data_IF_621051053049
#
_entry.id   IF_621051053049
#
_cell.length_a   1.000
_cell.length_b   1.000
_cell.length_c   1.000
_cell.angle_alpha   90.00
_cell.angle_beta   90.00
_cell.angle_gamma   90.00
#
_symmetry.space_group_name_H-M   'P 1'
#
loop_
_entity.id
_entity.type
_entity.pdbx_description
1 polymer ?
#
# COMPACT_ATOMS: atom_id res chain seq x y z
N UNK A 1 41.90 -5.49 -19.57
CA UNK A 1 40.92 -6.50 -18.38
C UNK A 1 40.42 -5.77 -17.27
N UNK A 2 39.68 -5.47 -16.69
CA UNK A 2 39.26 -5.01 -15.84
C UNK A 2 38.50 -6.62 -14.85
N UNK A 3 37.97 -6.64 -13.85
CA UNK A 3 37.51 -7.45 -13.11
C UNK A 3 36.54 -7.61 -13.53
N UNK A 4 35.85 -8.85 -13.38
CA UNK A 4 33.91 -8.87 -12.97
C UNK A 4 33.88 -8.30 -12.46
N UNK A 5 32.28 -7.48 -12.51
CA UNK A 5 31.56 -6.83 -11.44
C UNK A 5 30.87 -7.68 -10.87
N UNK A 6 30.71 -7.40 -9.45
CA UNK A 6 29.35 -7.90 -8.79
C UNK A 6 28.04 -6.55 -9.46
N UNK A 7 26.93 -7.26 -9.46
CA UNK A 7 25.64 -6.78 -10.33
C UNK A 7 24.76 -6.83 -9.18
N UNK A 8 24.37 -5.62 -8.54
CA UNK A 8 22.90 -5.17 -7.61
C UNK A 8 22.18 -4.80 -8.39
N UNK A 9 20.84 -5.32 -8.71
CA UNK A 9 19.69 -5.10 -8.65
C UNK A 9 18.96 -3.93 -8.15
N UNK A 10 18.36 -2.88 -8.95
CA UNK A 10 17.96 -1.88 -7.83
C UNK A 10 16.51 -1.33 -9.05
N UNK A 11 15.90 -0.71 -8.39
CA UNK A 11 14.69 -0.04 -9.11
C UNK A 11 14.79 0.82 -10.31
N UNK A 12 14.84 0.28 -11.60
CA UNK A 12 14.85 0.88 -12.20
C UNK A 12 16.42 0.93 -13.03
N UNK A 13 17.04 -0.11 -12.23
CA UNK A 13 18.55 0.39 -13.01
C UNK A 13 19.39 -1.11 -12.11
N UNK A 14 20.36 -0.51 -12.73
CA UNK A 14 21.89 -1.71 -11.97
C UNK A 14 22.79 -0.94 -10.88
N UNK A 15 23.07 -1.55 -10.27
CA UNK A 15 24.74 -1.10 -9.99
C UNK A 15 25.62 -2.14 -9.94
N UNK A 16 26.87 -1.45 -10.63
CA UNK A 16 27.49 -2.28 -11.09
C UNK A 16 29.09 -1.65 -9.71
N UNK A 17 29.26 -2.54 -9.37
CA UNK A 17 30.78 -2.31 -8.64
C UNK A 17 31.91 -3.25 -8.99
N UNK A 18 33.56 -2.79 -8.99
CA UNK A 18 34.44 -3.25 -9.39
C UNK A 18 35.43 -2.94 -8.59
N UNK A 19 35.66 -3.77 -7.50
CA UNK A 19 36.31 -3.61 -6.21
C UNK A 19 37.97 -3.46 -6.57
N UNK A 20 38.51 -4.24 -7.18
CA UNK A 20 39.79 -3.81 -7.82
C UNK A 20 40.16 -2.94 -8.77
N UNK A 21 39.31 -1.96 -9.16
CA UNK A 21 39.50 -1.04 -10.03
C UNK A 21 38.50 0.44 -9.43
N UNK A 22 38.32 0.28 -7.90
CA UNK A 22 37.68 1.16 -7.13
C UNK A 22 36.82 1.85 -7.59
N UNK A 23 36.18 1.51 -8.85
CA UNK A 23 34.75 1.92 -9.91
C UNK A 23 33.52 1.36 -9.28
N UNK A 24 32.39 2.47 -9.60
CA UNK A 24 31.19 2.16 -9.13
C UNK A 24 30.33 2.87 -10.52
N UNK A 25 29.56 1.89 -10.87
CA UNK A 25 28.43 2.21 -12.20
C UNK A 25 27.30 2.09 -11.80
N UNK A 26 26.23 3.16 -11.87
CA UNK A 26 25.30 3.45 -11.52
C UNK A 26 24.56 3.45 -13.21
N UNK A 27 23.49 2.64 -13.30
CA UNK A 27 22.80 2.89 -14.33
C UNK A 27 21.35 3.17 -13.55
N UNK A 28 20.72 3.81 -13.92
CA UNK A 28 19.23 4.30 -13.25
C UNK A 28 18.07 4.54 -14.10
N UNK A 29 16.69 4.83 -14.19
CA UNK A 29 15.71 5.54 -15.42
C UNK A 29 15.64 4.33 -16.62
N UNK A 30 16.06 3.54 -16.61
CA UNK A 30 15.98 2.05 -17.46
C UNK A 30 14.80 2.22 -17.83
N UNK A 31 14.85 2.55 -19.10
CA UNK A 31 13.71 1.89 -19.72
C UNK A 31 14.29 1.25 -21.46
N UNK A 32 13.15 0.14 -22.04
CA UNK A 32 12.83 -0.57 -23.05
C UNK A 32 12.08 0.02 -23.63
N UNK A 33 12.08 0.79 -25.03
CA UNK A 33 11.29 1.32 -25.65
C UNK A 33 10.63 0.25 -26.56
N UNK A 34 9.20 0.16 -25.88
CA UNK A 34 8.61 -0.98 -26.91
C UNK A 34 8.05 -0.67 -28.44
N UNK A 35 8.65 0.69 -28.92
CA UNK A 35 8.02 0.51 -30.37
C UNK A 35 9.70 0.38 -31.27
N UNK A 36 10.71 0.44 -30.63
CA UNK A 36 12.23 0.36 -31.37
C UNK A 36 12.84 -0.59 -30.40
N UNK A 37 12.77 -1.21 -29.58
CA UNK A 37 13.71 -1.71 -29.10
C UNK A 37 14.68 -1.56 -28.24
N UNK A 38 15.11 -0.32 -28.44
CA UNK A 38 16.48 0.22 -27.84
C UNK A 38 15.90 0.60 -26.33
N UNK A 39 17.41 0.45 -25.42
CA UNK A 39 17.64 0.57 -24.11
C UNK A 39 18.15 2.07 -23.93
N UNK A 40 17.33 3.11 -23.20
CA UNK A 40 18.00 4.25 -22.32
C UNK A 40 18.36 4.01 -20.82
N UNK A 41 18.96 5.27 -20.38
CA UNK A 41 18.73 5.37 -18.77
C UNK A 41 19.49 6.53 -18.86
N UNK A 42 19.96 6.53 -17.56
CA UNK A 42 20.61 7.05 -16.85
C UNK A 42 21.68 6.28 -16.81
N UNK A 43 23.35 6.90 -16.86
CA UNK A 43 24.49 6.85 -16.38
C UNK A 43 24.90 7.67 -15.73
N UNK A 44 26.05 6.99 -14.41
CA UNK A 44 26.67 7.85 -13.44
C UNK A 44 27.87 6.53 -13.51
N UNK A 45 28.96 7.21 -13.49
CA UNK A 45 30.70 6.67 -12.64
C UNK A 45 31.06 7.30 -11.90
N UNK A 46 31.49 6.66 -10.83
CA UNK A 46 32.00 7.33 -9.60
C UNK A 46 33.19 6.20 -9.78
N UNK A 47 34.34 6.90 -9.63
CA UNK A 47 35.32 5.96 -8.57
C UNK A 47 35.18 6.45 -6.55
N UNK A 48 35.56 5.44 -6.35
CA UNK A 48 35.47 5.34 -4.52
C UNK A 48 36.72 4.70 -3.77
N UNK A 49 37.97 5.46 -4.98
CA UNK A 49 39.04 5.28 -4.43
C UNK A 49 38.89 5.80 -2.72
N UNK A 50 39.69 5.31 -1.59
CA UNK A 50 39.85 5.45 -0.24
C UNK A 50 39.52 6.65 0.68
N UNK A 51 40.17 7.51 0.15
CA UNK A 51 40.23 9.09 0.56
C UNK A 51 39.71 9.99 -0.12
N UNK A 52 38.73 9.75 -1.25
CA UNK A 52 37.92 10.75 -1.94
C UNK A 52 37.22 9.58 -3.56
N UNK A 53 35.46 10.14 -3.22
CA UNK A 53 34.55 9.65 -4.22
C UNK A 53 34.72 10.49 -4.91
N UNK A 54 34.94 10.41 -6.84
CA UNK A 54 35.17 11.72 -7.72
C UNK A 54 33.97 11.23 -8.51
N UNK A 55 33.42 11.94 -9.05
CA UNK A 55 32.19 11.55 -10.61
C UNK A 55 33.12 11.97 -11.25
N UNK A 56 32.97 10.79 -12.44
CA UNK A 56 33.95 10.84 -13.43
C UNK A 56 33.07 10.95 -14.21
N UNK A 57 31.84 10.19 -14.31
CA UNK A 57 30.71 10.49 -15.68
C UNK A 57 29.88 10.80 -14.51
N UNK A 58 29.14 12.62 -14.43
CA UNK A 58 27.83 12.57 -13.92
C UNK A 58 26.37 12.12 -14.35
N UNK A 59 25.62 11.55 -14.04
CA UNK A 59 24.15 11.46 -14.34
C UNK A 59 24.08 11.68 -15.37
N UNK A 60 23.80 10.88 -16.86
CA UNK A 60 23.44 11.33 -18.16
C UNK A 60 22.63 10.58 -18.80
N UNK A 61 21.97 10.99 -19.60
CA UNK A 61 21.22 9.74 -20.36
C UNK A 61 22.18 9.24 -21.41
N UNK A 62 21.99 8.23 -21.51
CA UNK A 62 22.70 7.27 -22.44
C UNK A 62 22.28 6.11 -22.86
N UNK A 63 22.13 5.91 -24.28
CA UNK A 63 21.85 4.99 -24.89
C UNK A 63 22.16 3.93 -25.32
N UNK A 64 22.06 2.91 -24.39
CA UNK A 64 22.89 1.28 -24.42
C UNK A 64 22.75 0.50 -25.74
N UNK A 65 22.08 1.23 -26.33
CA UNK A 65 21.99 0.33 -28.00
C UNK A 65 22.78 1.34 -29.10
N UNK A 66 23.38 2.35 -28.75
CA UNK A 66 24.14 3.35 -29.80
C UNK A 66 25.64 3.12 -29.28
N UNK A 67 26.22 2.81 -30.39
CA UNK A 67 27.37 2.58 -31.15
C UNK A 67 28.23 3.58 -30.52
N UNK A 68 27.75 4.25 -31.31
CA UNK A 68 28.55 6.25 -31.57
C UNK A 68 28.21 6.69 -29.90
N UNK A 69 27.31 6.71 -29.29
CA UNK A 69 26.88 7.24 -27.61
C UNK A 69 27.82 6.24 -26.95
N UNK A 70 28.31 5.30 -26.98
CA UNK A 70 29.58 4.22 -26.57
C UNK A 70 30.66 5.39 -26.77
N UNK A 71 31.31 5.12 -27.88
CA UNK A 71 32.79 5.72 -28.69
C UNK A 71 32.75 6.68 -28.07
N UNK A 72 32.19 7.79 -28.28
CA UNK A 72 32.26 9.37 -27.96
C UNK A 72 32.29 9.51 -26.05
N UNK A 73 31.47 8.83 -25.68
CA UNK A 73 31.87 8.86 -24.05
C UNK A 73 33.19 7.67 -23.40
N UNK A 74 33.54 7.04 -24.18
CA UNK A 74 34.71 6.08 -23.82
C UNK A 74 35.90 6.95 -24.15
N UNK A 75 35.77 8.14 -25.93
CA UNK A 75 36.87 8.52 -25.57
C UNK A 75 37.06 10.00 -24.66
N UNK A 76 35.87 10.19 -24.05
CA UNK A 76 35.77 11.52 -23.90
C UNK A 76 37.06 11.12 -22.19
N UNK A 77 36.47 9.83 -21.47
CA UNK A 77 37.17 9.50 -20.38
C UNK A 77 38.48 9.27 -20.19
N UNK A 78 38.48 8.31 -21.79
CA UNK A 78 39.96 8.32 -21.97
C UNK A 78 40.83 8.97 -22.17
N UNK A 79 40.29 10.87 -22.89
CA UNK A 79 41.14 11.88 -22.74
C UNK A 79 41.63 12.45 -21.08
N UNK A 80 40.20 12.75 -20.39
CA UNK A 80 40.42 13.22 -19.40
C UNK A 80 41.02 12.06 -18.06
N UNK A 81 41.09 10.69 -18.61
CA UNK A 81 41.66 9.96 -17.24
C UNK A 81 42.53 9.54 -18.08
N UNK A 82 43.70 9.64 -18.63
CA UNK A 82 44.91 9.24 -19.60
C UNK A 82 45.61 8.03 -18.74
N UNK A 83 45.44 8.26 -17.56
CA UNK A 83 46.84 8.11 -16.78
C UNK A 83 45.60 6.34 -15.54
N UNK A 84 44.56 6.62 -16.47
CA UNK A 84 44.03 5.19 -15.59
C UNK A 84 43.72 4.05 -16.38
N UNK A 85 44.22 2.93 -15.40
CA UNK A 85 44.19 1.27 -15.84
C UNK A 85 42.62 0.45 -16.35
N UNK A 86 41.86 1.99 -16.66
CA UNK A 86 40.79 1.44 -17.31
C UNK A 86 40.18 1.41 -18.68
N UNK A 87 40.35 -0.01 -19.67
CA UNK A 87 40.00 0.02 -21.05
C UNK A 87 38.80 0.96 -21.53
N UNK A 88 38.12 2.33 -21.15
CA UNK A 88 36.71 2.72 -21.14
C UNK A 88 36.26 1.88 -22.43
N UNK A 89 36.80 1.72 -23.19
CA UNK A 89 36.13 1.15 -24.84
C UNK A 89 35.49 -0.33 -24.14
N UNK A 90 36.21 -1.36 -23.76
CA UNK A 90 35.90 -2.72 -23.23
C UNK A 90 34.59 -2.40 -21.98
N UNK A 91 35.19 -1.08 -21.13
CA UNK A 91 33.85 -0.90 -20.04
C UNK A 91 32.39 -0.99 -21.03
N UNK A 92 32.38 0.39 -21.96
CA UNK A 92 31.29 0.11 -22.02
C UNK A 92 30.31 -0.57 -23.48
N UNK A 93 31.24 -1.18 -23.68
CA UNK A 93 30.45 -2.50 -24.21
C UNK A 93 30.22 -3.35 -23.32
N UNK A 94 30.64 -3.85 -22.32
CA UNK A 94 30.69 -4.70 -21.06
C UNK A 94 29.11 -4.30 -20.76
N UNK A 95 29.06 -3.35 -20.20
CA UNK A 95 28.06 -2.63 -19.84
C UNK A 95 26.97 -2.39 -20.61
N UNK A 96 26.98 -1.91 -21.82
CA UNK A 96 26.03 -1.79 -22.94
C UNK A 96 25.33 -3.26 -23.30
N UNK A 97 25.93 -4.55 -23.57
CA UNK A 97 25.89 -5.72 -23.56
C UNK A 97 25.23 -6.33 -22.15
N UNK A 98 25.55 -6.16 -20.97
CA UNK A 98 25.19 -6.96 -20.04
C UNK A 98 23.61 -5.86 -19.56
N UNK A 99 23.85 -4.62 -19.46
CA UNK A 99 22.32 -3.42 -19.06
C UNK A 99 21.26 -4.37 -20.51
N UNK A 100 21.19 -4.61 -21.49
CA UNK A 100 20.50 -5.01 -22.56
C UNK A 100 19.77 -6.51 -22.36
N UNK A 101 20.62 -7.30 -21.90
CA UNK A 101 20.27 -8.59 -21.31
C UNK A 101 19.62 -9.17 -20.53
N UNK A 102 20.00 -7.44 -18.94
CA UNK A 102 19.29 -8.09 -17.78
C UNK A 102 17.71 -6.83 -18.22
N UNK A 103 17.99 -5.95 -19.13
CA UNK A 103 17.14 -5.50 -19.19
C UNK A 103 15.87 -6.47 -20.07
N UNK A 104 16.28 -6.78 -20.81
CA UNK A 104 15.52 -8.03 -21.45
C UNK A 104 15.13 -9.46 -21.25
N UNK A 105 15.88 -10.00 -19.76
CA UNK A 105 15.51 -11.12 -19.30
C UNK A 105 14.59 -11.64 -18.48
N UNK A 106 13.72 -10.79 -18.25
CA UNK A 106 12.68 -10.83 -17.31
C UNK A 106 12.86 -11.45 -16.44
N UNK A 107 11.75 -12.20 -15.74
CA UNK A 107 11.80 -12.97 -14.35
C UNK A 107 11.99 -14.29 -15.13
N UNK A 108 12.98 -15.45 -14.93
CA UNK A 108 13.15 -16.76 -15.05
C UNK A 108 11.64 -17.21 -14.80
N UNK A 109 11.12 -18.33 -15.41
CA UNK A 109 10.22 -19.15 -15.48
C UNK A 109 10.02 -20.15 -14.53
N UNK A 110 9.89 -20.24 -13.20
CA UNK A 110 9.67 -21.51 -12.41
C UNK A 110 8.37 -22.44 -12.94
N UNK A 111 9.05 -23.47 -12.42
CA UNK A 111 8.26 -24.84 -11.74
C UNK A 111 7.94 -24.61 -10.64
N UNK A 112 6.79 -24.32 -10.71
CA UNK A 112 6.03 -24.52 -9.16
C UNK A 112 4.82 -25.77 -9.06
N UNK A 113 5.42 -26.63 -8.25
CA UNK A 113 4.40 -27.87 -7.42
C UNK A 113 3.52 -27.12 -6.16
N UNK A 114 2.45 -28.07 -6.48
CA UNK A 114 1.31 -27.59 -4.90
C UNK A 114 1.83 -28.39 -4.23
N UNK A 115 2.52 -27.78 -2.83
CA UNK A 115 2.99 -28.14 -1.49
C UNK A 115 1.64 -28.52 -0.95
N UNK A 116 1.77 -30.01 -0.07
CA UNK A 116 0.63 -30.69 0.61
C UNK A 116 0.23 -29.05 2.20
N UNK A 117 1.37 -28.61 2.28
CA UNK A 117 0.80 -27.83 3.48
C UNK A 117 0.51 -26.47 3.31
N UNK A 118 -0.71 -26.29 3.23
CA UNK A 118 -1.23 -24.74 3.10
C UNK A 118 -0.53 -23.85 4.59
N UNK A 119 0.79 -22.57 3.63
CA UNK A 119 0.98 -21.76 4.60
C UNK A 119 -0.21 -20.84 4.75
N UNK A 120 -0.21 -20.17 5.90
CA UNK A 120 -1.32 -18.84 6.49
C UNK A 120 -0.76 -17.62 6.29
N UNK A 121 -1.43 -17.50 5.62
CA UNK A 121 -1.71 -15.70 5.19
C UNK A 121 -0.76 -15.01 6.09
N UNK A 122 0.22 -14.43 5.98
CA UNK A 122 1.47 -13.25 6.85
C UNK A 122 0.76 -11.77 6.69
N UNK A 123 0.65 -11.50 8.18
CA UNK A 123 0.26 -9.81 8.31
C UNK A 123 1.16 -9.07 8.81
N UNK A 124 1.20 -7.85 8.73
CA UNK A 124 2.20 -7.00 9.64
C UNK A 124 1.12 -6.48 10.73
N UNK A 125 0.12 -6.23 10.40
CA UNK A 125 -1.47 -6.30 11.38
C UNK A 125 -2.54 -6.64 10.82
N UNK A 126 -3.09 -7.80 11.43
CA UNK A 126 -4.22 -8.34 11.09
C UNK A 126 -5.77 -7.46 11.31
N UNK A 127 -6.50 -7.58 10.86
CA UNK A 127 -6.61 -7.98 9.59
C UNK A 127 -6.16 -6.44 8.77
N UNK A 128 -5.94 -5.47 8.88
CA UNK A 128 -5.81 -4.50 7.72
C UNK A 128 -4.26 -4.65 7.11
N UNK A 129 -3.38 -5.74 7.59
CA UNK A 129 -2.16 -5.59 6.49
C UNK A 129 -1.31 -6.42 6.39
N UNK A 130 -1.94 -6.70 5.19
CA UNK A 130 -1.35 -8.31 4.88
C UNK A 130 0.36 -8.05 4.62
N UNK A 131 1.24 -8.74 4.79
CA UNK A 131 2.49 -8.37 4.37
C UNK A 131 3.00 -8.69 2.57
N UNK A 132 3.72 -8.05 2.51
CA UNK A 132 4.15 -8.02 0.74
C UNK A 132 3.06 -7.98 -0.39
N UNK A 133 1.86 -6.93 0.49
CA UNK A 133 0.56 -6.78 -0.69
C UNK A 133 0.29 -5.49 -0.07
N UNK A 134 -0.91 -4.73 -1.71
CA UNK A 134 -1.20 -3.40 -1.40
C UNK A 134 -2.67 -3.41 -0.71
N UNK A 135 -2.24 -2.80 0.57
CA UNK A 135 -3.58 -2.72 1.31
C UNK A 135 -4.42 -1.46 0.98
N UNK A 136 -5.49 -0.95 0.67
CA UNK A 136 -6.47 -0.04 0.92
C UNK A 136 -7.05 0.20 1.98
N UNK A 137 -6.98 1.48 2.98
CA UNK A 137 -8.17 1.92 3.71
C UNK A 137 -8.87 2.85 2.67
N UNK A 138 -9.95 3.28 2.44
CA UNK A 138 -11.10 4.33 1.54
C UNK A 138 -12.01 4.52 2.54
N UNK A 139 -12.54 5.63 2.23
CA UNK A 139 -13.59 6.32 3.38
C UNK A 139 -13.79 7.91 2.99
N UNK A 140 -14.88 8.60 3.29
CA UNK A 140 -15.01 10.07 3.29
C UNK A 140 -14.25 10.70 3.62
N UNK A 141 -14.07 11.64 3.18
CA UNK A 141 -13.13 13.32 3.61
C UNK A 141 -14.25 13.04 5.30
N UNK A 142 -12.88 13.43 6.24
CA UNK A 142 -13.25 13.85 7.53
C UNK A 142 -13.28 12.87 8.32
N UNK A 143 -13.26 11.02 8.07
CA UNK A 143 -13.81 10.37 8.71
C UNK A 143 -12.37 9.60 9.06
N UNK A 144 -11.60 10.05 9.34
CA UNK A 144 -10.09 9.99 10.12
C UNK A 144 -9.14 8.71 9.46
N UNK A 145 -9.24 9.19 8.34
CA UNK A 145 -8.30 7.85 7.59
C UNK A 145 -6.48 7.78 8.01
N UNK A 146 -6.35 8.81 7.85
CA UNK A 146 -5.05 9.23 8.18
C UNK A 146 -4.47 8.69 9.84
N UNK A 147 -5.54 9.45 10.43
CA UNK A 147 -5.02 8.91 12.12
C UNK A 147 -5.02 7.55 12.51
N UNK A 148 -6.19 7.05 11.32
CA UNK A 148 -5.92 5.49 11.75
C UNK A 148 -5.06 4.51 10.92
N UNK A 149 -4.27 5.07 9.52
CA UNK A 149 -3.51 4.82 9.41
C UNK A 149 -2.03 4.75 10.08
N UNK A 150 -1.63 5.76 10.82
CA UNK A 150 -0.69 6.33 11.51
C UNK A 150 -0.82 5.61 13.02
N UNK A 151 -1.73 5.50 13.59
CA UNK A 151 -2.02 4.42 14.55
C UNK A 151 -1.47 3.28 14.01
N UNK A 152 -1.90 2.37 12.95
CA UNK A 152 -1.93 1.13 11.99
C UNK A 152 0.23 1.01 12.20
N UNK A 153 0.44 2.56 11.93
CA UNK A 153 2.25 2.38 11.74
C UNK A 153 2.90 2.21 12.93
N UNK A 154 2.56 3.20 14.10
CA UNK A 154 2.44 2.76 15.51
C UNK A 154 2.53 1.34 15.77
N UNK A 155 1.72 0.79 15.90
CA UNK A 155 1.16 -0.63 16.46
C UNK A 155 2.24 -1.44 15.50
N UNK A 156 2.41 -1.58 14.65
CA UNK A 156 3.73 -2.64 13.72
C UNK A 156 5.30 -1.93 13.96
N UNK A 157 5.08 -0.73 14.91
CA UNK A 157 6.60 -0.19 14.79
C UNK A 157 6.69 -0.54 16.53
N UNK A 158 5.78 -0.39 17.87
CA UNK A 158 5.96 -1.05 19.00
C UNK A 158 5.85 -2.51 19.13
N UNK A 159 5.47 -3.24 17.81
CA UNK A 159 4.89 -4.67 18.51
C UNK A 159 4.09 -4.49 19.80
N UNK A 160 2.84 -3.72 19.30
CA UNK A 160 2.28 -3.49 20.63
C UNK A 160 0.62 -4.25 20.50
N UNK A 161 1.14 -5.35 21.42
CA UNK A 161 0.19 -6.73 21.60
C UNK A 161 -1.33 -6.35 22.03
N UNK A 162 -1.16 -5.56 23.15
CA UNK A 162 -2.40 -4.41 23.60
C UNK A 162 -2.52 -3.21 23.27
N UNK A 163 -2.90 -3.24 21.28
CA UNK A 163 -3.02 -1.97 21.20
C UNK A 163 -4.77 -2.20 21.32
N UNK A 164 -5.16 -0.27 21.68
CA UNK A 164 -6.65 -0.50 21.47
C UNK A 164 -7.52 -0.32 20.50
N UNK A 165 -7.09 -1.15 19.12
CA UNK A 165 -7.93 -1.44 17.83
C UNK A 165 -7.98 -3.24 18.04
N UNK A 166 -7.49 -4.05 19.20
CA UNK A 166 -7.38 -5.09 19.58
C UNK A 166 -7.14 -6.18 17.90
N UNK A 167 -5.97 -5.64 17.42
CA UNK A 167 -5.64 -5.87 15.71
C UNK A 167 -4.42 -6.96 16.28
N UNK A 168 -4.22 -8.18 15.60
CA UNK A 168 -2.80 -9.04 15.87
C UNK A 168 -2.15 -8.15 15.22
N UNK A 169 -0.66 -8.21 16.08
CA UNK A 169 0.37 -7.25 15.00
C UNK A 169 1.52 -8.72 14.99
N UNK A 170 2.68 -8.71 14.45
CA UNK A 170 3.71 -8.97 14.24
C UNK A 170 4.59 -9.15 15.41
N UNK A 171 5.95 -9.77 15.92
CA UNK A 171 6.45 -9.83 16.86
C UNK A 171 7.49 -8.99 16.56
N UNK A 172 8.06 -8.83 15.17
CA UNK A 172 8.86 -8.22 14.87
C UNK A 172 8.52 -6.55 14.67
N UNK A 173 9.59 -5.55 15.06
CA UNK A 173 9.26 -4.57 14.65
C UNK A 173 9.88 -3.80 13.55
N UNK A 174 8.38 -3.07 12.84
CA UNK A 174 8.44 -2.77 11.40
C UNK A 174 8.87 -1.48 11.40
N UNK A 175 9.59 -0.86 10.90
CA UNK A 175 9.89 0.43 10.10
C UNK A 175 8.82 0.74 9.24
N UNK A 176 8.13 1.76 9.53
CA UNK A 176 6.98 2.50 8.82
C UNK A 176 7.87 3.86 7.77
N UNK A 177 7.76 3.94 6.66
CA UNK A 177 7.92 5.13 5.64
C UNK A 177 6.35 5.94 5.31
N UNK A 178 6.05 6.89 5.76
CA UNK A 178 5.08 7.33 5.56
C UNK A 178 5.51 8.69 3.99
N UNK A 179 4.55 8.10 2.96
CA UNK A 179 4.65 9.23 1.74
C UNK A 179 3.63 9.96 1.63
N UNK A 180 3.99 11.37 2.28
CA UNK A 180 2.97 12.06 2.56
C UNK A 180 2.61 13.49 1.20
N UNK A 181 1.71 13.37 0.33
CA UNK A 181 0.88 14.11 -0.47
C UNK A 181 -0.24 15.34 -0.84
N UNK A 182 -0.39 14.90 0.99
CA UNK A 182 -1.81 16.08 1.34
C UNK A 182 -1.45 16.99 1.77
N UNK A 183 -0.55 16.98 2.58
CA UNK A 183 -0.21 17.76 4.28
C UNK A 183 1.35 18.11 3.95
N UNK A 184 1.82 18.78 5.47
CA UNK A 184 3.05 18.96 5.83
C UNK A 184 3.97 18.31 7.07
N UNK A 185 4.91 18.32 7.64
CA UNK A 185 5.53 17.80 8.06
C UNK A 185 4.95 18.49 9.19
N UNK A 186 4.48 19.53 9.59
CA UNK A 186 4.12 19.99 10.74
C UNK A 186 2.62 19.46 11.04
N UNK A 187 1.93 19.04 10.38
CA UNK A 187 0.64 18.74 10.36
C UNK A 187 0.87 16.99 10.74
N UNK A 188 2.03 16.56 10.04
CA UNK A 188 2.38 14.78 10.51
C UNK A 188 2.40 14.98 11.67
N UNK A 189 3.62 15.91 12.05
CA UNK A 189 3.67 15.60 13.88
C UNK A 189 2.66 16.16 14.62
N UNK A 190 1.65 17.00 14.68
CA UNK A 190 0.88 17.46 15.28
C UNK A 190 -0.12 16.10 15.24
N UNK A 191 -0.56 15.00 14.24
CA UNK A 191 -1.05 14.09 14.40
C UNK A 191 -0.63 13.28 15.52
N UNK A 192 1.03 12.98 14.90
CA UNK A 192 1.46 12.18 15.69
C UNK A 192 1.73 12.02 17.11
N UNK A 193 1.82 13.33 17.76
CA UNK A 193 1.68 13.87 19.07
C UNK A 193 0.54 13.65 19.77
N UNK A 194 -0.82 14.10 18.46
CA UNK A 194 -1.75 13.49 19.44
C UNK A 194 -2.42 12.11 19.97
N UNK A 195 -1.88 11.38 18.86
CA UNK A 195 -2.09 10.02 18.88
C UNK A 195 -1.08 9.77 20.14
N UNK A 196 0.27 9.76 20.34
CA UNK A 196 1.09 9.42 21.54
C UNK A 196 0.41 9.63 23.18
N UNK A 197 0.13 11.13 22.76
CA UNK A 197 -0.96 11.34 24.12
C UNK A 197 -1.88 11.07 24.42
N UNK A 198 -2.35 10.54 23.16
CA UNK A 198 -3.98 10.04 24.13
C UNK A 198 -4.30 8.41 24.44
N UNK A 199 -3.35 8.06 23.48
CA UNK A 199 -3.34 6.63 23.35
C UNK A 199 -1.98 5.79 24.85
N UNK A 200 -1.43 6.56 25.06
CA UNK A 200 -0.77 6.60 26.36
C UNK A 200 0.58 6.00 25.95
N UNK A 201 1.23 5.84 24.86
CA UNK A 201 1.75 4.75 24.30
C UNK A 201 3.39 5.48 24.60
N UNK A 202 4.41 4.59 24.50
CA UNK A 202 6.33 5.18 24.43
C UNK A 202 6.41 5.63 23.51
N UNK A 203 7.40 6.68 23.01
CA UNK A 203 7.87 7.25 22.41
C UNK A 203 7.86 6.12 20.91
N UNK A 204 7.62 6.50 19.91
CA UNK A 204 7.80 5.53 18.45
C UNK A 204 8.15 6.75 17.63
N UNK A 205 8.63 6.38 16.46
CA UNK A 205 9.28 7.04 15.29
C UNK A 205 8.24 6.61 13.74
N UNK A 206 7.81 7.33 13.12
CA UNK A 206 7.49 6.93 11.64
C UNK A 206 8.19 7.62 10.79
N UNK A 207 9.09 7.29 9.73
CA UNK A 207 9.92 7.80 9.02
C UNK A 207 9.27 8.77 7.91
N UNK A 208 8.78 9.99 7.75
CA UNK A 208 7.96 11.12 6.71
C UNK A 208 8.59 11.21 5.69
N UNK A 209 8.46 11.49 4.62
CA UNK A 209 8.72 12.26 3.53
C UNK A 209 7.63 13.37 2.28
N UNK A 210 7.90 14.69 2.65
CA UNK A 210 7.42 15.31 1.80
C UNK A 210 6.78 14.67 0.28
N UNK A 211 5.92 14.40 -0.29
CA UNK A 211 6.39 14.12 -1.60
C UNK A 211 5.21 15.01 -2.86
N UNK A 212 5.72 15.11 -3.60
CA UNK A 212 5.38 16.92 -4.88
C UNK A 212 5.22 15.63 -6.12
N UNK A 213 5.90 15.16 -6.85
CA UNK A 213 5.93 14.39 -8.10
C UNK A 213 4.82 12.89 -7.70
N UNK A 214 4.06 12.47 -8.24
CA UNK A 214 3.22 11.19 -8.54
C UNK A 214 4.44 10.09 -8.09
N UNK A 215 4.10 9.04 -7.39
CA UNK A 215 5.00 7.88 -6.46
C UNK A 215 5.37 7.21 -8.25
N UNK A 216 4.94 7.30 -9.37
CA UNK A 216 5.72 6.75 -10.33
C UNK A 216 6.74 7.36 -11.21
N UNK A 217 7.03 8.84 -10.99
CA UNK A 217 7.83 9.93 -11.39
C UNK A 217 8.78 9.92 -10.16
N UNK A 218 8.80 9.51 -9.36
CA UNK A 218 9.54 9.94 -8.09
C UNK A 218 10.38 8.18 -7.69
N UNK A 219 9.89 6.92 -7.67
CA UNK A 219 10.18 5.96 -7.16
C UNK A 219 11.71 5.84 -6.94
N UNK A 220 12.36 6.04 -7.76
CA UNK A 220 14.24 6.15 -7.39
C UNK A 220 14.30 6.83 -5.86
N UNK A 221 13.80 7.97 -5.68
CA UNK A 221 14.14 8.60 -4.66
C UNK A 221 13.48 8.01 -3.38
N UNK A 222 12.15 7.47 -3.65
CA UNK A 222 11.11 6.49 -2.95
C UNK A 222 11.84 5.41 -2.44
N UNK A 223 12.42 4.78 -3.40
CA UNK A 223 13.52 3.28 -3.11
C UNK A 223 14.78 3.45 -2.20
N UNK A 224 15.40 4.93 -2.23
CA UNK A 224 16.52 5.17 -1.63
C UNK A 224 16.00 5.54 -0.54
N UNK A 225 15.17 6.21 -0.01
CA UNK A 225 14.69 6.39 1.30
C UNK A 225 14.41 5.32 1.52
N UNK A 226 13.64 4.35 1.46
CA UNK A 226 13.21 2.67 1.81
C UNK A 226 14.70 2.02 2.03
N UNK A 227 15.17 1.72 1.43
CA UNK A 227 16.80 1.43 1.95
C UNK A 227 17.37 2.00 3.16
N UNK A 228 17.48 3.76 2.55
CA UNK A 228 17.80 4.28 3.82
C UNK A 228 17.55 4.03 5.58
N UNK A 229 15.95 3.99 5.45
CA UNK A 229 14.83 3.89 6.41
C UNK A 229 14.69 2.64 6.80
N UNK A 230 15.19 1.71 6.05
CA UNK A 230 14.78 0.05 6.21
C UNK A 230 13.69 -0.03 6.45
N UNK A 231 12.44 0.78 5.98
CA UNK A 231 10.81 0.89 6.00
C UNK A 231 10.46 -0.62 5.31
N UNK A 232 9.80 -1.16 5.74
CA UNK A 232 9.01 -2.85 5.52
C UNK A 232 7.60 -2.95 5.28
N UNK A 233 6.76 -1.15 5.35
CA UNK A 233 5.41 -0.79 5.33
C UNK A 233 5.91 0.50 5.21
N UNK A 234 5.08 1.03 3.64
CA UNK A 234 4.78 2.21 3.18
C UNK A 234 3.45 2.82 3.79
N UNK A 235 2.85 3.74 4.08
CA UNK A 235 2.42 4.07 4.22
C UNK A 235 1.64 5.49 3.30
N UNK A 236 0.62 5.68 2.34
CA UNK A 236 1.18 6.53 1.24
C UNK A 236 -0.72 7.80 1.49
N UNK A 237 -0.34 8.44 1.91
CA UNK A 237 -1.53 9.41 2.28
C UNK A 237 -1.16 10.94 1.34
N UNK A 238 -1.98 10.96 -0.07
CA UNK A 238 -3.35 9.55 -0.12
C UNK A 238 -3.04 9.03 -2.08
N UNK A 239 -3.93 8.13 -2.02
CA UNK A 239 -3.88 7.28 -3.69
C UNK A 239 -4.37 8.73 -5.08
N UNK A 240 -5.10 9.12 -4.74
CA UNK A 240 -5.70 10.52 -5.46
C UNK A 240 -3.79 11.12 -6.18
N UNK A 241 -3.51 11.89 -5.18
CA UNK A 241 -2.32 12.70 -5.35
C UNK A 241 -1.13 11.38 -6.06
N UNK A 242 -1.09 10.76 -5.73
CA UNK A 242 -0.18 9.73 -5.38
C UNK A 242 0.08 9.00 -7.17
N UNK A 243 -1.19 8.85 -7.07
CA UNK A 243 -1.51 8.59 -8.81
C UNK A 243 -1.17 9.49 -9.88
N UNK A 244 -1.47 10.62 -9.59
CA UNK A 244 -0.83 11.98 -10.58
C UNK A 244 -1.95 12.44 -10.73
N UNK A 245 -3.23 12.09 -10.78
CA UNK A 245 -4.23 12.76 -11.17
C UNK A 245 -5.05 13.67 -10.85
N UNK A 246 -5.72 14.70 -11.55
CA UNK A 246 -6.71 15.71 -11.66
C UNK A 246 -8.08 14.87 -11.18
N UNK A 247 -9.18 15.25 -11.25
CA UNK A 247 -10.36 14.61 -11.36
C UNK A 247 -10.54 13.36 -13.23
N UNK A 248 -10.34 13.85 -13.82
CA UNK A 248 -10.59 13.06 -15.32
C UNK A 248 -9.28 12.19 -15.43
N UNK A 249 -8.32 12.31 -14.94
CA UNK A 249 -7.38 11.38 -15.09
C UNK A 249 -7.00 9.82 -13.59
N UNK A 250 -7.50 10.50 -12.80
CA UNK A 250 -7.86 9.68 -12.13
C UNK A 250 -8.78 8.43 -12.78
N UNK A 251 -10.02 8.38 -13.30
CA UNK A 251 -11.03 7.82 -13.88
C UNK A 251 -10.38 7.28 -15.13
N UNK A 252 -9.14 7.02 -15.42
CA UNK A 252 -8.38 6.68 -16.54
C UNK A 252 -7.31 5.73 -16.29
N UNK A 253 -7.53 4.90 -17.16
CA UNK A 253 -6.98 3.39 -16.27
C UNK A 253 -5.33 3.56 -16.68
N UNK A 254 -4.59 4.81 -17.34
CA UNK A 254 -3.59 4.30 -17.44
C UNK A 254 -2.86 5.25 -16.26
N UNK A 255 -3.30 6.43 -15.22
CA UNK A 255 -2.79 6.71 -14.10
C UNK A 255 -2.50 5.25 -13.05
N UNK A 256 -3.72 4.43 -12.96
CA UNK A 256 -4.03 3.51 -11.99
C UNK A 256 -2.81 2.47 -12.33
N UNK A 257 -3.56 2.09 -14.06
CA UNK A 257 -1.86 1.23 -13.95
C UNK A 257 -0.46 1.29 -13.78
N UNK A 258 -0.21 2.94 -14.05
CA UNK A 258 1.06 3.30 -13.71
C UNK A 258 1.51 2.97 -12.22
N UNK A 259 0.70 3.69 -11.21
CA UNK A 259 0.91 3.88 -9.76
C UNK A 259 1.35 1.83 -9.16
N UNK A 260 0.47 1.75 -9.98
CA UNK A 260 -0.16 -0.08 -9.39
C UNK A 260 1.22 -0.62 -9.88
N UNK A 261 1.75 -0.67 -11.09
CA UNK A 261 2.96 -0.79 -11.41
C UNK A 261 4.46 -0.55 -10.56
N UNK A 262 4.36 1.03 -10.08
CA UNK A 262 4.81 1.41 -9.16
C UNK A 262 4.99 1.09 -8.00
N UNK A 263 4.24 0.67 -7.48
CA UNK A 263 3.94 -0.15 -6.00
C UNK A 263 4.41 -1.28 -6.25
N UNK A 264 4.09 -2.42 -7.19
CA UNK A 264 4.69 -3.52 -7.43
C UNK A 264 6.29 -3.47 -7.30
N UNK A 265 6.58 -2.52 -8.29
CA UNK A 265 8.40 -2.45 -8.64
C UNK A 265 8.91 -2.46 -7.09
N UNK A 266 8.16 -1.35 -6.54
CA UNK A 266 9.07 -0.95 -4.71
C UNK A 266 9.09 -2.28 -4.01
N UNK A 267 8.19 -3.61 -4.24
CA UNK A 267 8.37 -4.66 -4.13
C UNK A 267 8.02 -4.35 -2.20
N UNK A 268 7.47 -3.52 -1.80
CA UNK A 268 7.54 -3.27 -0.22
C UNK A 268 5.83 -3.27 0.38
N UNK A 269 5.52 -4.09 1.23
CA UNK A 269 3.86 -3.57 2.03
C UNK A 269 3.40 -2.48 1.64
N UNK A 270 2.00 -2.06 1.32
CA UNK A 270 1.31 -0.60 1.21
C UNK A 270 0.26 -0.75 1.80
N UNK A 271 0.09 0.25 2.82
CA UNK A 271 -1.38 0.61 3.11
C UNK A 271 -1.46 1.65 2.58
N UNK A 272 -2.71 2.29 1.58
CA UNK A 272 -2.55 2.99 0.77
C UNK A 272 -3.99 3.67 1.31
N UNK A 273 -4.05 5.26 1.17
CA UNK A 273 -4.94 5.70 2.28
C UNK A 273 -5.86 6.61 0.69
N UNK A 274 -7.43 5.92 0.42
CA UNK A 274 -8.28 6.94 -0.51
C UNK A 274 -9.49 7.60 -0.30
N UNK A 275 -10.06 7.77 -0.63
CA UNK A 275 -11.50 8.87 -1.24
C UNK A 275 -12.52 7.83 -1.76
N UNK A 276 -13.45 8.08 -1.44
CA UNK A 276 -14.78 7.45 -1.85
C UNK A 276 -14.92 8.36 -2.91
N UNK A 277 -15.17 7.57 -3.97
CA UNK A 277 -16.01 7.69 -5.21
C UNK A 277 -17.31 8.80 -4.99
N UNK A 278 -17.08 10.45 -5.76
CA UNK A 278 -18.41 10.99 -5.76
C UNK A 278 -19.41 10.90 -7.03
N UNK A 279 -21.06 10.28 -6.83
CA UNK A 279 -21.72 10.24 -8.06
C UNK A 279 -22.62 9.18 -8.15
N UNK A 280 -23.72 9.45 -7.98
CA UNK A 280 -25.01 8.12 -7.98
C UNK A 280 -24.61 6.99 -7.00
N UNK A 281 -23.29 6.94 -5.95
CA UNK A 281 -23.32 5.91 -4.63
C UNK A 281 -24.15 6.70 -3.65
N UNK A 282 -24.66 8.02 -3.69
CA UNK A 282 -25.23 8.60 -2.22
C UNK A 282 -26.49 7.69 -2.35
N UNK A 283 -26.80 6.79 -3.31
CA UNK A 283 -28.06 5.79 -3.39
C UNK A 283 -27.43 4.41 -3.48
N UNK A 284 -26.47 4.44 -3.60
CA UNK A 284 -25.75 3.12 -3.37
C UNK A 284 -25.19 2.55 -1.64
N UNK A 285 -25.90 1.58 -1.21
CA UNK A 285 -25.19 1.31 -0.65
C UNK A 285 -23.50 0.65 -0.08
N UNK A 286 -22.88 0.68 -1.13
CA UNK A 286 -21.52 0.05 -1.22
C UNK A 286 -20.85 1.28 -1.77
N UNK A 287 -20.02 1.92 -1.05
CA UNK A 287 -18.95 2.96 -1.63
C UNK A 287 -18.14 2.59 -2.24
N UNK A 288 -17.27 2.89 -3.37
CA UNK A 288 -16.19 2.41 -3.97
C UNK A 288 -15.12 3.61 -4.00
N UNK A 289 -13.91 2.59 -4.41
CA UNK A 289 -12.83 3.84 -4.32
C UNK A 289 -12.75 4.96 -5.34
N UNK A 290 -12.27 6.30 -5.35
CA UNK A 290 -12.75 6.94 -6.20
C UNK A 290 -11.24 6.58 -6.88
N UNK A 291 -11.91 7.50 -8.46
CA UNK A 291 -10.73 6.57 -9.31
C UNK A 291 -10.85 5.40 -10.25
N UNK A 292 -10.22 5.10 -11.21
CA UNK A 292 -10.42 3.76 -12.26
C UNK A 292 -10.18 2.57 -10.86
N UNK A 293 -11.66 1.47 -11.41
CA UNK A 293 -11.84 0.32 -10.56
C UNK A 293 -10.11 -0.61 -11.14
N UNK A 294 -9.34 -0.57 -11.50
CA UNK A 294 -8.13 -0.71 -11.78
C UNK A 294 -7.37 -0.96 -10.32
N UNK A 295 -7.56 0.48 -9.49
CA UNK A 295 -7.31 0.59 -7.92
C UNK A 295 -7.84 -0.63 -7.06
N UNK A 296 -9.21 -1.44 -7.22
CA UNK A 296 -9.59 -2.16 -6.46
C UNK A 296 -9.52 -3.86 -6.66
N UNK A 297 -8.71 -3.07 -8.18
CA UNK A 297 -8.44 -5.17 -8.50
C UNK A 297 -7.04 -5.30 -8.24
N UNK A 298 -6.19 -4.14 -7.90
CA UNK A 298 -5.04 -4.43 -8.28
C UNK A 298 -4.17 -4.60 -6.28
N UNK A 299 -5.77 -3.99 -5.47
CA UNK A 299 -5.25 -4.03 -3.97
C UNK A 299 -5.95 -5.40 -3.56
N UNK A 300 -4.96 -6.16 -2.65
CA UNK A 300 -5.26 -7.36 -2.38
C UNK A 300 -6.35 -7.92 -1.21
N UNK A 301 -6.57 -6.43 -0.26
CA UNK A 301 -7.19 -6.63 0.86
C UNK A 301 -7.64 -4.67 0.95
N UNK A 302 -9.02 -4.68 1.45
CA UNK A 302 -9.49 -3.16 0.97
C UNK A 302 -10.24 -3.35 1.91
N UNK A 303 -10.39 -2.14 2.86
CA UNK A 303 -11.51 -1.78 4.18
C UNK A 303 -11.99 -0.51 3.82
N UNK A 304 -13.33 -0.24 4.03
CA UNK A 304 -14.15 0.95 3.89
C UNK A 304 -14.20 1.49 5.37
N UNK A 305 -13.63 2.65 5.77
CA UNK A 305 -13.64 3.70 6.90
C UNK A 305 -15.24 4.18 6.61
N UNK A 306 -15.73 4.23 7.46
CA UNK A 306 -17.61 5.13 7.43
C UNK A 306 -17.31 5.59 9.19
N UNK A 307 -17.82 6.56 9.12
CA UNK A 307 -18.31 6.98 10.44
C UNK A 307 -19.94 7.19 10.22
N UNK A 308 -20.49 7.22 11.75
CA UNK A 308 -21.67 7.40 12.49
C UNK A 308 -22.14 8.50 11.97
N UNK A 309 -23.61 8.97 11.61
CA UNK A 309 -23.74 10.37 11.86
C UNK A 309 -24.10 10.41 12.87
N UNK A 310 -23.62 11.30 13.98
CA UNK A 310 -23.70 11.81 15.10
C UNK A 310 -24.01 13.30 15.57
N UNK A 311 -24.94 13.35 16.74
CA UNK A 311 -25.17 14.56 17.53
C UNK A 311 -24.31 15.39 18.39
N UNK A 312 -23.30 14.39 18.68
CA UNK A 312 -21.89 14.94 19.69
C UNK A 312 -21.17 15.62 19.08
N UNK A 313 -20.16 16.52 19.42
CA UNK A 313 -19.40 17.09 19.31
C UNK A 313 -17.83 16.90 19.37
N UNK A 314 -17.67 16.03 20.41
CA UNK A 314 -16.15 15.52 20.68
C UNK A 314 -15.79 13.72 20.65
N UNK A 315 -16.89 13.41 20.21
CA UNK A 315 -17.29 11.84 19.96
C UNK A 315 -17.37 12.02 18.83
N UNK A 316 -16.18 10.58 18.07
CA UNK A 316 -16.60 9.93 16.74
C UNK A 316 -16.76 8.30 16.61
N UNK A 317 -18.02 8.25 16.50
CA UNK A 317 -17.87 6.64 16.06
C UNK A 317 -17.73 6.19 14.96
N UNK A 318 -16.67 5.23 14.50
CA UNK A 318 -16.05 4.55 13.22
C UNK A 318 -16.65 2.64 13.10
N UNK A 319 -16.94 2.87 11.58
CA UNK A 319 -17.14 1.23 11.51
C UNK A 319 -15.88 0.66 10.43
N UNK A 320 -15.28 0.53 10.42
CA UNK A 320 -14.36 -0.56 9.27
C UNK A 320 -14.75 -1.55 8.65
N UNK A 321 -15.28 -1.64 7.72
CA UNK A 321 -15.54 -2.83 6.91
C UNK A 321 -14.48 -3.26 6.18
N UNK A 322 -14.80 -4.96 6.09
CA UNK A 322 -13.82 -5.84 5.46
C UNK A 322 -14.67 -5.76 4.12
N UNK A 323 -13.85 -4.90 2.67
CA UNK A 323 -14.55 -5.09 1.63
C UNK A 323 -14.44 -5.73 0.82
N UNK A 324 -13.14 -6.02 0.74
CA UNK A 324 -12.00 -7.45 -0.37
C UNK A 324 -11.58 -7.90 0.83
N UNK A 325 -10.76 -8.87 -0.19
CA UNK A 325 -10.10 -9.91 0.55
C UNK A 325 -9.37 -10.67 -0.67
N UNK A 326 -8.27 -11.06 -1.03
CA UNK A 326 -8.06 -12.26 -2.11
C UNK A 326 -7.48 -13.27 -1.01
N UNK A 327 -6.80 -13.44 -0.33
CA UNK A 327 -5.93 -14.41 0.07
C UNK A 327 -6.78 -15.12 1.43
N UNK A 328 -7.42 -14.46 1.93
CA UNK A 328 -8.45 -15.11 3.16
C UNK A 328 -9.75 -14.86 3.15
N UNK A 329 -10.67 -15.45 4.38
CA UNK A 329 -11.67 -14.47 4.71
C UNK A 329 -12.17 -13.57 5.40
N UNK A 330 -12.93 -12.21 4.58
CA UNK A 330 -13.30 -10.92 5.34
C UNK A 330 -13.51 -11.13 6.77
N UNK A 331 -12.76 -10.02 7.27
CA UNK A 331 -13.44 -9.87 8.64
C UNK A 331 -14.69 -9.74 9.27
N UNK A 332 -14.95 -9.78 10.23
CA UNK A 332 -16.54 -9.52 10.76
C UNK A 332 -15.89 -7.25 10.75
N UNK A 333 -17.46 -6.42 10.54
CA UNK A 333 -16.86 -5.19 10.51
C UNK A 333 -16.43 -4.99 12.31
N UNK A 334 -15.83 -4.13 12.04
CA UNK A 334 -15.27 -3.59 13.69
C UNK A 334 -15.48 -1.99 13.92
N UNK A 335 -15.69 -1.83 15.27
CA UNK A 335 -15.58 -0.52 15.84
C UNK A 335 -14.72 0.06 16.29
N UNK A 336 -14.84 1.39 15.77
CA UNK A 336 -13.70 2.43 16.39
C UNK A 336 -14.28 3.80 16.88
N UNK A 337 -14.02 3.54 18.00
CA UNK A 337 -14.87 4.77 18.72
C UNK A 337 -13.09 5.99 18.86
N UNK A 338 -13.00 7.18 18.51
CA UNK A 338 -12.39 8.40 18.69
C UNK A 338 -13.07 9.62 19.58
N UNK A 339 -12.26 9.62 20.54
CA UNK A 339 -12.43 10.87 21.75
C UNK A 339 -11.97 12.13 21.30
N UNK A 340 -12.02 12.91 21.29
CA UNK A 340 -11.14 14.59 21.23
C UNK A 340 -11.31 14.75 22.15
N UNK A 341 -9.97 14.52 22.83
CA UNK A 341 -9.76 15.45 24.32
C UNK A 341 -9.32 16.91 24.70
N UNK A 342 -9.80 17.56 25.52
CA UNK A 342 -9.62 18.90 25.77
C UNK A 342 -8.49 19.43 25.62
N UNK A 343 -7.20 18.30 26.15
CA UNK A 343 -5.67 18.78 25.84
C UNK A 343 -5.58 18.80 24.65
N UNK A 344 -6.19 18.28 23.33
CA UNK A 344 -6.20 18.19 22.05
C UNK A 344 -5.38 16.25 21.65
N UNK A 345 -5.23 16.02 22.43
CA UNK A 345 -4.85 14.61 22.77
C UNK A 345 -6.28 13.85 21.84
N UNK A 346 -5.94 12.22 20.78
CA UNK A 346 -7.11 11.71 20.31
C UNK A 346 -6.93 10.37 21.07
N UNK A 347 -7.87 9.74 21.62
CA UNK A 347 -7.85 8.70 22.59
C UNK A 347 -8.87 7.93 21.44
N UNK A 348 -8.45 6.58 20.85
CA UNK A 348 -8.96 5.55 19.95
C UNK A 348 -8.81 4.16 21.26
N UNK A 349 -10.00 3.46 20.92
CA UNK A 349 -10.77 2.30 21.12
C UNK A 349 -11.53 1.29 20.62
N UNK A 350 -11.21 0.00 20.27
CA UNK A 350 -12.37 -0.91 20.01
C UNK A 350 -13.58 -0.59 20.31
N UNK A 351 -14.93 -0.70 19.97
CA UNK A 351 -15.83 -0.99 20.28
C UNK A 351 -16.94 -1.69 19.23
N UNK A 352 -18.03 -2.02 20.07
CA UNK A 352 -18.73 -3.18 19.41
C UNK A 352 -19.56 -2.42 18.28
N UNK A 353 -19.62 -2.70 17.34
CA UNK A 353 -20.90 -2.36 16.48
C UNK A 353 -21.90 -2.85 16.63
N UNK A 354 -22.40 -1.29 16.96
CA UNK A 354 -24.22 -1.18 16.73
C UNK A 354 -24.21 -1.07 15.44
N UNK A 355 -24.84 -2.19 14.64
CA UNK A 355 -24.49 -2.10 13.39
C UNK A 355 -26.13 -1.47 12.96
N UNK A 356 -26.96 -1.11 13.92
CA UNK A 356 -27.82 -0.05 13.43
C UNK A 356 -28.10 1.28 12.94
N UNK A 357 -26.75 1.55 13.95
CA UNK A 357 -26.10 2.93 13.30
C UNK A 357 -25.41 2.83 11.47
N UNK A 358 -24.88 1.66 11.05
CA UNK A 358 -24.39 1.23 10.02
C UNK A 358 -25.29 0.85 9.18
N UNK A 359 -26.64 0.72 9.18
CA UNK A 359 -27.50 -0.19 8.95
C UNK A 359 -27.36 -0.05 7.22
N UNK A 360 -27.03 0.39 6.68
CA UNK A 360 -27.21 1.22 5.14
C UNK A 360 -26.06 0.65 4.23
N UNK A 361 -25.24 0.65 5.15
CA UNK A 361 -23.84 0.11 4.43
C UNK A 361 -23.56 -1.24 4.61
N UNK A 362 -24.35 -2.15 4.87
CA UNK A 362 -24.51 -3.21 5.37
C UNK A 362 -24.95 -4.22 4.28
N UNK A 363 -24.35 -5.41 4.20
CA UNK A 363 -24.85 -6.23 3.57
C UNK A 363 -26.41 -7.00 4.09
N UNK A 364 -27.17 -7.28 3.40
CA UNK A 364 -28.83 -7.69 3.69
C UNK A 364 -28.52 -8.91 4.40
N UNK A 365 -27.32 -10.39 4.53
CA UNK A 365 -27.20 -11.24 5.18
C UNK A 365 -26.96 -10.88 7.05
N UNK A 366 -25.56 -9.41 6.49
CA UNK A 366 -25.02 -9.01 8.57
C UNK A 366 -26.11 -8.53 9.02
N UNK A 367 -27.38 -7.47 8.15
CA UNK A 367 -28.51 -6.73 8.66
C UNK A 367 -29.39 -7.65 9.51
N UNK A 368 -29.48 -8.63 9.31
CA UNK A 368 -30.33 -10.15 9.20
C UNK A 368 -29.61 -10.73 10.69
N UNK A 369 -28.48 -10.67 10.33
CA UNK A 369 -27.89 -11.40 11.92
C UNK A 369 -27.62 -10.48 13.05
N UNK A 370 -27.62 -9.17 12.70
CA UNK A 370 -27.77 -8.66 14.03
C UNK A 370 -28.85 -8.03 14.60
N UNK A 371 -30.17 -7.79 13.77
CA UNK A 371 -31.61 -7.65 14.45
C UNK A 371 -31.93 -8.91 15.26
N UNK A 372 -31.50 -10.47 14.34
CA UNK A 372 -32.23 -11.91 15.30
C UNK A 372 -30.70 -11.59 16.54
N UNK A 373 -29.86 -10.65 16.65
CA UNK A 373 -29.42 -10.87 18.16
C UNK A 373 -30.12 -10.37 19.38
N UNK A 374 -31.60 -9.74 19.09
CA UNK A 374 -32.52 -9.13 19.68
C UNK A 374 -33.66 -10.14 19.84
N UNK A 375 -32.79 -11.21 19.83
CA UNK A 375 -34.58 -12.14 19.54
C UNK A 375 -35.08 -13.01 17.77
N UNK A 376 -35.65 -14.19 18.15
CA UNK A 376 -36.00 -15.00 16.88
C UNK A 376 -37.13 -13.65 16.48
N UNK A 377 -37.16 -13.72 14.73
CA UNK A 377 -38.43 -12.95 14.36
C UNK A 377 -38.85 -13.53 13.11
N UNK A 378 -40.16 -13.21 12.73
CA UNK A 378 -40.44 -13.92 11.25
C UNK A 378 -40.11 -13.08 9.93
N UNK A 379 -39.92 -13.66 8.98
CA UNK A 379 -39.66 -13.31 7.49
C UNK A 379 -39.73 -11.80 7.31
N UNK A 380 -41.44 -11.96 7.73
CA UNK A 380 -41.97 -10.74 7.47
C UNK A 380 -41.76 -9.33 8.31
N UNK A 381 -41.54 -9.70 9.72
CA UNK A 381 -40.81 -8.94 10.69
C UNK A 381 -39.58 -8.20 10.45
N UNK A 382 -38.60 -9.22 9.72
CA UNK A 382 -37.44 -9.03 9.84
C UNK A 382 -37.56 -8.31 8.25
N UNK A 383 -37.97 -8.36 7.44
CA UNK A 383 -38.30 -7.44 6.25
C UNK A 383 -38.83 -5.94 6.52
N UNK A 384 -39.78 -5.98 7.49
CA UNK A 384 -40.03 -4.35 7.99
C UNK A 384 -39.70 -3.54 8.41
N UNK A 385 -38.72 -4.49 9.48
CA UNK A 385 -37.92 -3.77 10.65
C UNK A 385 -36.65 -3.63 9.18
N UNK A 386 -35.76 -4.12 8.90
CA UNK A 386 -34.48 -4.12 7.30
C UNK A 386 -34.78 -3.15 6.71
N UNK A 387 -36.42 -2.70 6.29
CA UNK A 387 -36.85 -1.84 4.98
C UNK A 387 -36.60 -2.19 3.49
N UNK A 388 -36.43 -3.43 3.73
CA UNK A 388 -36.03 -4.56 2.32
C UNK A 388 -37.20 -4.97 2.14
N UNK A 389 -37.77 -5.83 0.69
CA UNK A 389 -38.34 -6.79 0.51
C UNK A 389 -38.66 -7.96 1.11
N UNK A 390 -39.77 -8.35 0.84
CA UNK A 390 -39.99 -9.93 1.46
C UNK A 390 -38.94 -11.35 1.07
N UNK A 391 -39.05 -10.95 -0.44
CA UNK A 391 -38.08 -12.02 -1.45
C UNK A 391 -36.65 -11.51 -1.22
N UNK A 392 -36.27 -10.33 -0.65
CA UNK A 392 -34.83 -10.17 -0.68
C UNK A 392 -34.49 -10.91 0.52
N UNK A 393 -35.25 -10.55 1.67
CA UNK A 393 -35.13 -10.90 2.98
C UNK A 393 -34.96 -12.75 2.80
N UNK A 394 -36.11 -13.20 2.18
CA UNK A 394 -35.89 -14.96 2.16
C UNK A 394 -35.02 -15.03 1.47
N UNK A 395 -34.25 -14.96 0.48
CA UNK A 395 -33.18 -15.08 0.01
C UNK A 395 -31.98 -15.15 1.03
N UNK A 396 -31.74 -14.20 1.65
CA UNK A 396 -30.44 -13.99 2.71
C UNK A 396 -31.02 -14.63 3.67
N UNK A 397 -31.93 -14.65 4.46
CA UNK A 397 -32.25 -15.92 5.31
C UNK A 397 -31.99 -17.32 4.60
N UNK A 398 -32.47 -18.15 3.53
CA UNK A 398 -31.92 -18.75 3.17
C UNK A 398 -30.71 -19.94 3.09
N UNK A 399 -30.03 -18.17 2.39
CA UNK A 399 -27.65 -18.53 2.28
C UNK A 399 -27.68 -18.56 3.65
N UNK A 400 -28.17 -17.72 4.57
CA UNK A 400 -28.19 -17.72 5.90
C UNK A 400 -27.96 -19.50 6.86
N UNK A 401 -29.04 -20.33 6.29
CA UNK A 401 -29.38 -20.92 7.28
C UNK A 401 -28.29 -22.15 6.31
N UNK A 402 -28.41 -22.37 5.04
CA UNK A 402 -27.42 -22.85 4.35
C UNK A 402 -25.72 -22.86 4.85
N UNK A 403 -25.57 -21.76 5.60
CA UNK A 403 -24.66 -21.57 6.08
C UNK A 403 -24.46 -21.85 7.54
N UNK A 404 -25.56 -22.58 7.86
CA UNK A 404 -25.00 -22.92 9.34
C UNK A 404 -24.99 -22.11 10.45
N UNK A 405 -26.35 -20.67 10.42
CA UNK A 405 -25.65 -19.16 10.93
C UNK A 405 -27.18 -19.23 11.65
N UNK A 406 -28.36 -19.68 11.27
CA UNK A 406 -29.19 -19.26 10.93
C UNK A 406 -30.46 -20.98 11.67
N UNK A 407 -31.04 -21.07 12.28
CA UNK A 407 -32.05 -22.09 12.72
C UNK A 407 -33.49 -21.47 13.19
N UNK A 408 -34.41 -22.44 11.95
CA UNK A 408 -35.73 -21.97 11.97
C UNK A 408 -36.54 -22.32 13.87
N UNK A 409 -36.86 -21.39 14.23
CA UNK A 409 -37.73 -21.60 15.77
C UNK A 409 -38.99 -21.22 15.41
N UNK A 410 -39.63 -22.40 15.83
CA UNK A 410 -41.53 -21.72 16.05
C UNK A 410 -41.73 -21.30 14.23
N UNK A 411 -42.35 -19.99 14.52
CA UNK A 411 -43.21 -19.39 13.81
C UNK A 411 -41.61 -18.65 13.11
N UNK A 412 -40.60 -18.75 13.36
CA UNK A 412 -39.03 -17.21 12.79
C UNK A 412 -37.81 -18.18 12.74
N UNK A 413 -37.13 -16.87 12.78
CA UNK A 413 -35.67 -17.77 12.39
C UNK A 413 -34.48 -16.92 13.43
N UNK A 414 -34.47 -17.58 14.04
CA UNK A 414 -32.61 -17.35 15.33
C UNK A 414 -31.65 -17.69 14.86
N UNK A 415 -30.22 -17.02 15.23
CA UNK A 415 -29.06 -17.29 15.64
C UNK A 415 -28.74 -18.80 16.05
N UNK A 416 -28.61 -19.41 14.96
CA UNK A 416 -27.33 -20.33 15.35
C UNK A 416 -26.15 -20.17 16.35
N UNK A 417 -26.33 -20.11 17.54
CA UNK A 417 -25.59 -19.92 18.69
C UNK A 417 -25.19 -21.38 18.98
N UNK A 418 -23.41 -22.10 18.77
CA UNK A 418 -23.02 -22.89 18.82
C UNK A 418 -22.57 -22.03 20.50
N UNK A 419 -22.78 -23.74 21.57
CA UNK A 419 -22.13 -23.71 22.78
C UNK A 419 -20.93 -23.32 22.57
#
# INVERSE_FOLDING_TARGET
MYSKPIITPQIGGYLFSWEAESLLVRVSHLRVHTSDGRVTGELQITNNNQDKSMILLPSTQFNFSSDMIRARQAKQLREKYSDSKIEWVELFDFLAHTVQELARGGDVSQEVWAEDDIRDVEYLLKPLIIKGMSNIIFGEKGVNKSTTAYLAGAIVYLPWLENPLEFEVCDQAIKTLVLDYETDLATFNYYLARLKKGTNIPAFSLNYRHCILPLADDIEAIEKEIIKTGASLLIIDSLAAAAGGEDAELKGSQSALRFNSAIRKLNTTSLIIAQTSKGQAEKSRHKTIYGSTIFTYYARNIFELCHSEEIDSNTKHLALFHRECNLARKSAPMGIRLDFNEDRSISINRESVSISEFTDKMTTQARILDVLKRGAMEIKELAQSLDITEPNCRMAVSRLTKKGKLIKVSTGYGLLTHP
#
